data_IF_546337112185
#
_entry.id   IF_546337112185
#
_cell.length_a   1.000
_cell.length_b   1.000
_cell.length_c   1.000
_cell.angle_alpha   90.00
_cell.angle_beta   90.00
_cell.angle_gamma   90.00
#
_symmetry.space_group_name_H-M   'P 1'
#
loop_
_entity.id
_entity.type
_entity.pdbx_description
1 polymer ?
#
# COMPACT_ATOMS: atom_id res chain seq x y z
N UNK A 1 -14.29 -9.15 -10.49
CA UNK A 1 -13.99 -8.44 -9.22
C UNK A 1 -12.84 -7.26 -9.13
N UNK A 2 -11.56 -7.70 -10.04
CA UNK A 2 -10.89 -6.98 -10.15
C UNK A 2 -10.89 -5.32 -10.54
N UNK A 3 -12.24 -4.69 -11.46
CA UNK A 3 -12.45 -3.91 -11.73
C UNK A 3 -13.19 -2.96 -10.71
N UNK A 4 -14.17 -3.43 -10.32
CA UNK A 4 -14.15 -2.99 -8.38
C UNK A 4 -13.55 -2.30 -7.51
N UNK A 5 -11.77 -2.89 -7.26
CA UNK A 5 -11.22 -2.64 -6.37
C UNK A 5 -9.91 -1.58 -7.19
N UNK A 6 -9.98 -1.58 -8.66
CA UNK A 6 -9.20 -0.91 -8.95
C UNK A 6 -9.96 0.63 -9.06
N UNK A 7 -11.53 0.87 -9.27
CA UNK A 7 -12.57 1.55 -8.90
C UNK A 7 -12.15 2.35 -7.56
N UNK A 8 -12.39 1.62 -6.48
CA UNK A 8 -12.69 2.06 -5.13
C UNK A 8 -10.75 2.71 -4.74
N UNK A 9 -10.08 1.70 -4.93
CA UNK A 9 -8.57 2.90 -4.98
C UNK A 9 -7.78 3.98 -5.96
N UNK A 10 -8.58 4.22 -6.83
CA UNK A 10 -8.54 5.11 -7.80
C UNK A 10 -9.59 6.41 -7.31
N UNK A 11 -10.30 5.99 -7.16
CA UNK A 11 -11.45 6.97 -6.29
C UNK A 11 -10.39 7.28 -4.99
N UNK A 12 -10.25 7.39 -3.93
CA UNK A 12 -9.31 7.15 -3.00
C UNK A 12 -7.89 8.10 -3.11
N UNK A 13 -7.39 7.48 -4.34
CA UNK A 13 -6.55 8.44 -5.23
C UNK A 13 -6.98 9.88 -5.96
N UNK A 14 -7.73 9.85 -6.14
CA UNK A 14 -8.41 11.25 -7.11
C UNK A 14 -8.98 12.19 -5.92
N UNK A 15 -9.37 11.51 -4.79
CA UNK A 15 -9.88 12.34 -3.64
C UNK A 15 -8.70 12.86 -2.56
N UNK A 16 -7.40 12.07 -2.20
CA UNK A 16 -6.60 12.90 -1.81
C UNK A 16 -6.49 14.53 -2.40
N UNK A 17 -6.32 15.09 -1.69
CA UNK A 17 -6.04 16.54 -1.85
C UNK A 17 -4.48 17.30 -0.90
N UNK A 18 -3.59 16.15 -0.67
CA UNK A 18 -2.16 16.40 -0.19
C UNK A 18 -1.29 15.06 -0.42
N UNK A 19 -0.24 15.57 -0.54
CA UNK A 19 0.91 14.50 -0.84
C UNK A 19 0.53 13.53 0.38
N UNK A 20 0.52 13.92 2.07
CA UNK A 20 0.00 13.10 2.77
C UNK A 20 -0.90 12.21 2.67
N UNK A 21 -1.95 12.74 2.59
CA UNK A 21 -3.48 11.93 1.84
C UNK A 21 -3.17 10.96 0.95
N UNK A 22 -2.27 11.37 -0.08
CA UNK A 22 -2.14 10.31 -0.99
C UNK A 22 -1.01 8.92 -0.16
N UNK A 23 -0.43 9.44 0.25
CA UNK A 23 0.72 8.86 0.85
C UNK A 23 0.11 7.62 1.80
N UNK A 24 -0.91 8.34 3.11
CA UNK A 24 -1.70 7.40 3.62
C UNK A 24 -2.57 6.28 2.91
N UNK A 25 -3.52 6.78 1.33
CA UNK A 25 -3.92 6.10 0.84
C UNK A 25 -3.17 4.55 -0.04
N UNK A 26 -1.84 5.17 0.08
CA UNK A 26 -1.03 4.37 -0.78
C UNK A 26 -0.85 2.84 0.25
N UNK A 27 -0.60 3.68 1.56
CA UNK A 27 0.15 2.65 2.79
C UNK A 27 -0.93 1.62 3.13
N UNK A 28 -2.39 2.15 2.96
CA UNK A 28 -3.55 1.29 3.16
C UNK A 28 -3.90 0.38 1.79
N UNK A 29 -3.25 1.03 0.71
CA UNK A 29 -3.69 0.23 -0.31
C UNK A 29 -2.66 -0.81 -0.45
N UNK A 30 -1.37 -1.07 0.02
CA UNK A 30 -0.37 -2.30 0.48
C UNK A 30 -0.44 -2.96 1.27
N UNK A 31 -1.24 -2.37 2.23
CA UNK A 31 -1.71 -3.52 3.16
C UNK A 31 -2.66 -4.39 3.14
N UNK A 32 -3.59 -3.57 2.05
CA UNK A 32 -4.67 -4.42 1.87
C UNK A 32 -4.51 -5.47 0.54
N UNK A 33 -3.24 -5.39 0.24
CA UNK A 33 -2.72 -6.28 -1.17
C UNK A 33 -1.64 -7.26 0.06
N UNK A 34 -0.91 -7.03 0.66
CA UNK A 34 -0.30 -7.99 1.94
C UNK A 34 -1.36 -9.20 2.53
N UNK A 35 -2.37 -8.36 3.01
CA UNK A 35 -3.84 -9.18 3.41
C UNK A 35 -3.98 -10.50 2.36
N UNK A 36 -4.21 -9.94 1.26
CA UNK A 36 -4.42 -10.62 0.12
C UNK A 36 -3.23 -11.77 0.18
N UNK A 37 -2.30 -11.36 -0.11
CA UNK A 37 -1.15 -12.31 -0.79
C UNK A 37 -1.15 -13.45 0.55
N UNK A 38 -0.96 -12.90 1.80
CA UNK A 38 -1.04 -13.65 2.76
C UNK A 38 -1.93 -15.06 2.56
N UNK A 39 -3.66 -14.39 2.55
CA UNK A 39 -4.45 -15.33 2.70
C UNK A 39 -4.31 -16.86 0.95
N UNK A 40 -3.18 -16.05 0.34
CA UNK A 40 -3.34 -17.25 -1.15
C UNK A 40 -1.79 -17.95 -0.28
N UNK A 41 -1.49 -17.65 0.25
CA UNK A 41 -0.37 -18.43 1.59
C UNK A 41 0.87 -18.19 0.83
N UNK A 42 1.21 -16.58 0.52
CA UNK A 42 2.64 -15.78 0.30
C UNK A 42 2.77 -15.07 1.91
N UNK A 43 3.82 -16.08 2.69
CA UNK A 43 3.97 -15.42 4.08
C UNK A 43 4.94 -14.27 3.98
N UNK A 44 5.50 -14.79 3.03
CA UNK A 44 6.75 -12.97 2.73
C UNK A 44 6.19 -11.74 2.66
N UNK A 45 4.87 -11.16 1.85
CA UNK A 45 3.96 -10.23 1.88
C UNK A 45 4.12 -9.32 2.67
N UNK A 46 3.82 -9.36 3.82
CA UNK A 46 4.09 -8.50 4.80
C UNK A 46 5.76 -8.08 5.35
N UNK A 47 6.76 -9.02 5.45
CA UNK A 47 7.91 -8.82 5.14
C UNK A 47 8.73 -8.10 4.32
N UNK A 48 8.07 -8.16 2.90
CA UNK A 48 8.52 -7.48 1.76
C UNK A 48 8.32 -6.29 1.73
N UNK A 49 6.72 -5.85 2.35
CA UNK A 49 6.26 -4.95 2.37
C UNK A 49 6.72 -3.93 3.60
N UNK A 50 7.10 -4.23 4.84
CA UNK A 50 7.93 -3.61 5.96
C UNK A 50 9.38 -3.42 5.49
N UNK A 51 10.24 -4.63 4.10
CA UNK A 51 11.33 -3.92 4.02
C UNK A 51 11.22 -2.52 3.00
N UNK A 52 10.02 -2.32 2.39
CA UNK A 52 10.16 -1.41 1.46
C UNK A 52 9.89 0.10 2.20
N UNK A 53 9.25 0.30 3.32
CA UNK A 53 9.08 1.06 3.90
C UNK A 53 10.33 1.06 5.25
N UNK A 54 10.63 0.16 5.42
CA UNK A 54 12.29 0.67 6.08
C UNK A 54 13.39 1.21 5.04
N UNK A 55 13.46 0.89 4.75
CA UNK A 55 13.87 1.30 2.86
C UNK A 55 13.74 2.92 2.80
N UNK A 56 12.47 3.32 2.27
CA UNK A 56 12.22 4.76 2.35
C UNK A 56 12.30 5.29 3.35
N UNK A 57 12.62 5.13 4.81
CA UNK A 57 12.72 5.62 5.83
C UNK A 57 14.09 6.23 5.73
N UNK A 58 14.86 5.08 5.96
CA UNK A 58 16.49 5.23 5.89
C UNK A 58 17.15 5.95 4.79
N UNK A 59 16.45 6.32 3.60
CA UNK A 59 16.68 7.15 2.09
C UNK A 59 16.53 8.92 2.69
N UNK A 60 15.61 9.15 3.42
CA UNK A 60 15.44 9.97 4.44
C UNK A 60 15.32 10.61 5.79
N UNK A 61 15.45 9.67 6.68
CA UNK A 61 16.50 10.26 7.74
C UNK A 61 17.90 10.29 7.41
N UNK A 62 18.67 10.39 6.73
CA UNK A 62 19.94 10.26 6.37
C UNK A 62 20.18 12.16 6.01
#
# INVERSE_FOLDING_TARGET
MRLRRARHWNGRQKAATSDRELADVMVDRAKSAAVKAERRGDKQAWYSLAQTLDAWCREHEA
#
